data_IF_755342030280
#
_entry.id   IF_755342030280
#
_cell.length_a   1.000
_cell.length_b   1.000
_cell.length_c   1.000
_cell.angle_alpha   90.00
_cell.angle_beta   90.00
_cell.angle_gamma   90.00
#
_symmetry.space_group_name_H-M   'P 1'
#
loop_
_entity.id
_entity.type
_entity.pdbx_description
1 polymer ?
#
# COMPACT_ATOMS: atom_id res chain seq x y z
N UNK A 1 6.37 21.58 -13.74
CA UNK A 1 6.37 20.16 -14.76
C UNK A 1 5.70 20.60 -16.00
N UNK A 2 7.20 20.12 -17.09
CA UNK A 2 7.07 20.60 -18.46
C UNK A 2 6.36 19.23 -19.28
N UNK A 3 5.68 19.49 -20.24
CA UNK A 3 4.86 18.57 -20.44
C UNK A 3 5.56 17.47 -20.96
N UNK A 4 6.44 17.50 -21.27
CA UNK A 4 7.60 15.98 -21.59
C UNK A 4 7.88 15.25 -20.03
N UNK A 5 7.99 16.12 -19.32
CA UNK A 5 8.10 15.05 -17.90
C UNK A 5 6.89 14.08 -17.58
N UNK A 6 5.38 15.24 -17.85
CA UNK A 6 3.87 14.60 -17.62
C UNK A 6 3.97 13.15 -18.47
N UNK A 7 4.25 13.43 -20.02
CA UNK A 7 4.68 12.22 -20.81
C UNK A 7 5.78 10.36 -19.82
N UNK A 8 6.76 11.48 -19.49
CA UNK A 8 7.78 10.34 -18.95
C UNK A 8 7.15 9.91 -17.86
N UNK A 9 6.30 10.33 -17.38
CA UNK A 9 5.68 9.81 -15.84
C UNK A 9 4.25 8.85 -16.03
N UNK A 10 3.89 9.22 -17.27
CA UNK A 10 2.51 8.44 -17.62
C UNK A 10 2.84 7.28 -18.49
N UNK A 11 4.21 7.31 -19.07
CA UNK A 11 4.63 5.96 -19.55
C UNK A 11 5.75 5.02 -18.50
N UNK A 12 5.78 5.29 -17.32
CA UNK A 12 6.84 4.96 -16.03
C UNK A 12 5.57 4.14 -15.48
N UNK A 13 4.48 4.73 -15.16
CA UNK A 13 3.56 4.49 -14.80
C UNK A 13 2.50 3.02 -15.64
N UNK A 14 2.56 3.51 -17.22
CA UNK A 14 2.04 2.29 -17.44
C UNK A 14 3.10 1.09 -17.27
N UNK A 15 3.90 1.06 -17.45
CA UNK A 15 5.05 0.20 -17.68
C UNK A 15 5.05 -0.60 -16.38
N UNK A 16 4.76 -0.10 -15.17
CA UNK A 16 4.63 -0.78 -13.66
C UNK A 16 3.38 -1.53 -13.25
N UNK A 17 2.28 -1.01 -14.13
CA UNK A 17 1.30 -1.39 -14.29
C UNK A 17 1.06 -2.67 -14.85
N UNK A 18 1.69 -2.67 -15.81
CA UNK A 18 1.97 -4.20 -16.76
C UNK A 18 2.42 -4.83 -15.79
N UNK A 19 3.92 -4.30 -15.44
CA UNK A 19 4.74 -5.61 -14.66
C UNK A 19 4.14 -6.25 -13.64
N UNK A 20 2.98 -5.53 -12.76
CA UNK A 20 2.28 -5.73 -11.50
C UNK A 20 1.40 -6.43 -11.98
N UNK A 21 0.65 -6.37 -13.11
CA UNK A 21 -0.44 -7.47 -13.57
C UNK A 21 0.26 -8.68 -13.72
N UNK A 22 1.61 -8.76 -14.26
CA UNK A 22 2.02 -10.03 -14.45
C UNK A 22 2.45 -10.88 -13.54
N UNK A 23 2.26 -9.89 -12.90
CA UNK A 23 2.92 -10.89 -11.11
C UNK A 23 1.61 -11.09 -10.41
N UNK A 24 0.98 -10.75 -11.11
CA UNK A 24 -0.47 -10.98 -10.10
C UNK A 24 -0.76 -9.38 -8.74
N UNK A 25 -2.16 -9.49 -8.55
CA UNK A 25 -2.35 -9.11 -7.10
C UNK A 25 -1.73 -10.42 -6.12
N UNK A 26 -1.20 -10.07 -4.84
CA UNK A 26 -0.62 -10.82 -3.59
C UNK A 26 -2.55 -11.59 -3.62
N UNK A 27 -2.67 -12.93 -3.71
CA UNK A 27 -3.96 -13.20 -2.94
C UNK A 27 -4.14 -12.91 -1.64
N UNK A 28 -5.76 -12.23 -1.55
CA UNK A 28 -5.92 -11.42 -0.15
C UNK A 28 -6.25 -12.58 0.71
N UNK A 29 -5.04 -12.07 1.78
CA UNK A 29 -4.82 -13.33 2.68
C UNK A 29 -5.68 -12.68 4.03
N UNK A 30 -7.21 -13.06 4.01
CA UNK A 30 -7.57 -13.05 5.42
C UNK A 30 -7.17 -12.79 6.78
N UNK A 31 -6.50 -13.56 6.75
CA UNK A 31 -5.11 -13.64 7.98
C UNK A 31 -4.48 -12.86 8.35
N UNK A 32 -3.47 -12.45 7.03
CA UNK A 32 -2.67 -11.27 7.09
C UNK A 32 -3.54 -10.32 7.59
N UNK A 33 -4.60 -9.48 6.59
CA UNK A 33 -5.23 -8.87 6.74
C UNK A 33 -5.64 -8.20 8.41
N UNK A 34 -6.45 -9.60 8.82
CA UNK A 34 -6.76 -9.84 10.77
C UNK A 34 -5.47 -9.40 11.76
N UNK A 35 -4.26 -9.88 11.16
CA UNK A 35 -3.19 -9.37 11.56
C UNK A 35 -2.64 -7.93 11.90
N UNK A 36 -3.40 -7.59 10.78
CA UNK A 36 -2.75 -5.85 10.33
C UNK A 36 -3.65 -5.02 11.51
N UNK A 37 -5.16 -5.03 11.37
CA UNK A 37 -6.13 -4.84 12.16
C UNK A 37 -6.16 -4.95 13.54
N UNK A 38 -5.28 -6.56 14.00
CA UNK A 38 -4.94 -6.34 15.86
C UNK A 38 -3.83 -5.47 15.97
N UNK A 39 -2.65 -5.68 14.70
CA UNK A 39 -1.61 -4.82 15.60
C UNK A 39 -2.44 -3.42 14.99
N UNK A 40 -2.83 -2.68 14.20
CA UNK A 40 -3.52 -1.10 14.30
C UNK A 40 -3.75 -1.17 16.17
N UNK A 41 -4.75 -1.64 16.18
CA UNK A 41 -5.75 -1.50 17.66
C UNK A 41 -4.73 -1.63 18.44
N UNK A 42 -3.82 -2.68 18.85
CA UNK A 42 -2.93 -2.50 19.61
C UNK A 42 -2.12 -1.26 20.09
N UNK A 43 -1.63 -0.66 18.81
CA UNK A 43 -1.26 0.35 18.96
C UNK A 43 -1.69 1.70 19.30
N UNK A 44 -3.12 1.51 18.25
CA UNK A 44 -3.75 2.42 19.15
C UNK A 44 -3.86 2.51 20.94
N UNK A 45 -4.28 1.58 21.28
CA UNK A 45 -4.53 1.28 23.08
C UNK A 45 -3.31 1.69 23.55
N UNK A 46 -1.91 1.19 22.97
CA UNK A 46 -0.83 1.84 23.73
C UNK A 46 -0.66 3.18 23.69
N UNK A 47 -0.91 4.10 23.27
CA UNK A 47 -1.12 5.37 22.81
C UNK A 47 -2.00 5.87 23.71
N UNK A 48 -3.03 5.25 23.80
CA UNK A 48 -3.91 6.10 24.87
C UNK A 48 -3.72 5.39 26.66
N UNK A 49 -3.04 4.40 26.37
CA UNK A 49 -2.66 3.95 27.50
C UNK A 49 -1.50 4.88 27.82
N UNK A 50 -0.60 5.33 27.46
CA UNK A 50 0.65 6.45 27.69
C UNK A 50 0.39 7.33 27.80
N UNK A 51 -1.01 8.00 27.11
CA UNK A 51 -1.91 9.04 27.80
C UNK A 51 -2.46 9.73 28.55
N UNK A 52 -2.23 8.41 29.54
CA UNK A 52 -3.73 8.28 30.71
C UNK A 52 -2.50 8.38 32.31
#
# INVERSE_FOLDING_TARGET
MSEHDEHRLAEARRTATQELYKQGTPEYDARAHRRAVEAERKAEEAVKRDEH
#
